data_IF_259074496024
#
_entry.id   IF_259074496024
#
_cell.length_a   1.000
_cell.length_b   1.000
_cell.length_c   1.000
_cell.angle_alpha   90.00
_cell.angle_beta   90.00
_cell.angle_gamma   90.00
#
_symmetry.space_group_name_H-M   'P 1'
#
loop_
_entity.id
_entity.type
_entity.pdbx_description
1 polymer ?
#
# COMPACT_ATOMS: atom_id res chain seq x y z
N UNK A 1 -55.77 43.34 61.26
CA UNK A 1 -55.19 41.99 61.13
C UNK A 1 -53.90 42.63 59.54
N UNK A 2 -52.71 41.91 59.73
CA UNK A 2 -51.78 42.49 59.57
C UNK A 2 -51.25 42.04 58.17
N UNK A 3 -51.73 41.86 56.64
CA UNK A 3 -51.01 41.10 55.74
C UNK A 3 -49.71 41.09 55.32
N UNK A 4 -49.38 39.76 55.26
CA UNK A 4 -48.04 39.44 54.97
C UNK A 4 -48.14 39.54 53.40
N UNK A 5 -47.10 39.90 52.62
CA UNK A 5 -46.69 40.21 51.39
C UNK A 5 -45.60 39.11 51.03
N UNK A 6 -45.97 37.91 50.55
CA UNK A 6 -45.04 37.47 50.44
C UNK A 6 -44.35 37.80 48.49
N UNK A 7 -42.81 37.65 48.36
CA UNK A 7 -42.14 38.12 47.94
C UNK A 7 -41.34 37.22 47.49
N UNK A 8 -41.93 36.37 46.11
CA UNK A 8 -41.21 35.77 45.50
C UNK A 8 -40.31 35.99 44.69
N UNK A 9 -38.52 35.28 45.43
CA UNK A 9 -37.59 35.75 44.61
C UNK A 9 -37.64 34.67 43.50
N UNK A 10 -38.25 34.61 42.47
CA UNK A 10 -37.49 33.79 40.69
C UNK A 10 -36.37 33.91 41.11
N UNK A 11 -35.25 33.30 41.08
CA UNK A 11 -34.06 33.26 40.73
C UNK A 11 -33.79 32.68 39.60
N UNK A 12 -33.13 33.65 38.25
CA UNK A 12 -32.96 32.72 37.54
C UNK A 12 -31.81 32.22 37.66
N UNK A 13 -31.58 30.50 37.33
CA UNK A 13 -30.28 29.76 37.52
C UNK A 13 -29.84 29.96 35.84
N UNK A 14 -28.80 30.63 35.48
CA UNK A 14 -27.92 30.95 34.37
C UNK A 14 -27.33 29.53 34.34
N UNK A 15 -27.53 28.63 34.14
CA UNK A 15 -26.27 27.13 33.62
C UNK A 15 -25.54 27.92 32.66
N UNK A 16 -24.68 28.41 32.69
CA UNK A 16 -23.54 28.38 31.59
C UNK A 16 -23.00 27.28 31.75
N UNK A 17 -23.21 26.83 30.38
CA UNK A 17 -22.41 25.57 29.54
C UNK A 17 -20.91 25.97 29.37
N UNK A 18 -20.39 25.47 30.59
CA UNK A 18 -18.98 25.47 29.97
C UNK A 18 -19.31 23.99 28.82
N UNK A 19 -18.68 24.87 27.91
CA UNK A 19 -18.24 24.08 26.50
C UNK A 19 -16.79 23.67 27.47
N UNK A 20 -16.52 22.10 28.07
CA UNK A 20 -14.85 21.92 28.30
C UNK A 20 -15.09 21.65 26.27
N UNK A 21 -14.03 22.46 25.49
CA UNK A 21 -13.67 22.11 24.67
C UNK A 21 -12.81 21.46 25.45
N UNK A 22 -13.15 20.02 24.28
CA UNK A 22 -12.91 18.45 24.65
C UNK A 22 -11.46 18.75 23.33
N UNK A 23 -10.23 18.80 24.30
CA UNK A 23 -9.03 19.11 24.00
C UNK A 23 -8.31 17.51 22.78
N UNK A 24 -9.03 17.37 22.03
CA UNK A 24 -9.09 16.17 21.12
C UNK A 24 -7.66 16.33 20.24
N UNK A 25 -6.48 15.89 21.00
CA UNK A 25 -5.69 15.87 20.44
C UNK A 25 -5.82 14.12 19.70
N UNK A 26 -5.98 15.57 18.65
CA UNK A 26 -6.28 14.24 16.75
C UNK A 26 -5.06 13.52 16.85
N UNK A 27 -5.86 12.15 17.02
CA UNK A 27 -4.55 10.95 17.23
C UNK A 27 -3.81 10.96 15.70
N UNK A 28 -2.90 11.08 15.73
CA UNK A 28 -2.18 11.76 14.61
C UNK A 28 -1.45 9.96 14.16
N UNK A 29 -1.97 9.37 13.26
CA UNK A 29 -1.66 7.93 12.89
C UNK A 29 0.22 7.83 12.84
N UNK A 30 0.89 7.33 13.75
CA UNK A 30 2.16 7.07 13.48
C UNK A 30 2.92 6.19 12.29
N UNK A 31 1.87 5.16 11.87
CA UNK A 31 1.99 4.00 11.02
C UNK A 31 1.48 4.24 9.80
N UNK A 32 1.22 4.17 8.27
CA UNK A 32 0.54 3.93 7.46
C UNK A 32 0.73 2.71 6.75
N UNK A 33 -0.50 1.56 6.83
CA UNK A 33 -0.43 0.38 6.13
C UNK A 33 -1.60 0.17 4.87
N UNK A 34 -1.35 0.64 3.91
CA UNK A 34 -2.12 0.83 2.79
C UNK A 34 -2.06 -0.71 2.03
N UNK A 35 -3.16 -1.52 1.98
CA UNK A 35 -2.98 -2.55 1.14
C UNK A 35 -4.02 -2.51 0.13
N UNK A 36 -3.64 -3.10 -1.26
CA UNK A 36 -4.21 -2.91 -2.20
C UNK A 36 -4.29 -4.45 -2.61
N UNK A 37 -5.57 -4.72 -3.33
CA UNK A 37 -5.82 -6.00 -4.31
C UNK A 37 -6.41 -5.56 -5.31
N UNK A 38 -4.92 -5.90 -6.54
CA UNK A 38 -5.43 -4.99 -7.68
C UNK A 38 -6.79 -5.87 -8.17
N UNK A 39 -7.82 -5.04 -8.86
CA UNK A 39 -8.49 -5.74 -9.69
C UNK A 39 -9.91 -5.90 -8.35
N UNK A 40 -9.78 -6.22 -7.20
CA UNK A 40 -10.32 -6.43 -6.32
C UNK A 40 -11.63 -5.71 -5.78
N UNK A 41 -12.36 -5.85 -6.68
CA UNK A 41 -14.20 -4.53 -6.48
C UNK A 41 -15.19 -5.50 -5.77
N UNK A 42 -16.07 -4.92 -5.70
CA UNK A 42 -17.36 -5.63 -4.45
C UNK A 42 -17.70 -6.95 -4.62
N UNK A 43 -17.78 -7.37 -6.22
CA UNK A 43 -18.16 -8.15 -6.98
C UNK A 43 -17.04 -9.49 -6.25
N UNK A 44 -15.81 -9.44 -7.01
CA UNK A 44 -14.57 -10.13 -6.38
C UNK A 44 -14.78 -10.27 -4.72
N UNK A 45 -14.74 -9.60 -4.00
CA UNK A 45 -15.18 -9.78 -2.23
C UNK A 45 -16.12 -10.56 -2.02
N UNK A 46 -17.20 -10.20 -2.58
CA UNK A 46 -18.27 -10.72 -2.66
C UNK A 46 -18.33 -12.63 -3.04
N UNK A 47 -17.85 -12.73 -4.04
CA UNK A 47 -17.30 -13.89 -4.27
C UNK A 47 -16.48 -14.76 -3.40
N UNK A 48 -15.45 -14.48 -2.82
CA UNK A 48 -14.54 -14.77 -1.73
C UNK A 48 -15.49 -14.78 -0.73
N UNK A 49 -16.07 -14.43 -0.22
CA UNK A 49 -16.92 -14.12 1.30
C UNK A 49 -17.55 -15.63 0.76
N UNK A 50 -18.42 -15.64 0.08
CA UNK A 50 -19.50 -16.89 -0.21
C UNK A 50 -19.29 -18.12 -0.40
N UNK A 51 -17.69 -18.63 -0.63
CA UNK A 51 -16.87 -19.53 -0.37
C UNK A 51 -16.18 -20.10 1.08
N UNK A 52 -15.77 -18.57 1.33
CA UNK A 52 -15.28 -18.92 2.89
C UNK A 52 -15.65 -19.72 4.21
N UNK A 53 -14.95 -20.59 4.63
CA UNK A 53 -15.84 -21.04 6.04
C UNK A 53 -15.71 -20.19 7.07
N UNK A 54 -14.94 -19.35 6.67
CA UNK A 54 -14.96 -18.14 8.00
C UNK A 54 -15.30 -17.21 7.26
N UNK A 55 -15.66 -15.81 8.44
CA UNK A 55 -15.83 -14.63 7.97
C UNK A 55 -14.28 -13.82 8.21
N UNK A 56 -14.45 -13.29 6.88
CA UNK A 56 -12.79 -12.80 6.35
C UNK A 56 -12.22 -11.17 6.84
N UNK A 57 -11.10 -11.52 7.23
CA UNK A 57 -10.28 -10.03 8.36
C UNK A 57 -11.08 -9.07 7.28
N UNK A 58 -11.23 -8.85 6.13
CA UNK A 58 -11.87 -7.97 5.40
C UNK A 58 -13.24 -7.18 5.70
N UNK A 59 -14.11 -8.58 6.44
CA UNK A 59 -15.26 -7.89 7.13
C UNK A 59 -15.05 -7.48 8.14
N UNK A 60 -13.77 -7.43 9.32
CA UNK A 60 -13.55 -6.46 9.98
C UNK A 60 -13.43 -5.07 10.24
N UNK A 61 -13.33 -4.32 9.38
CA UNK A 61 -12.85 -2.91 9.24
C UNK A 61 -14.44 -2.10 9.39
N UNK A 62 -14.43 -1.22 10.42
CA UNK A 62 -15.32 -0.71 11.09
C UNK A 62 -15.87 0.27 9.86
N UNK A 63 -15.41 0.78 9.05
CA UNK A 63 -15.87 1.88 7.90
C UNK A 63 -15.48 1.51 6.42
N UNK A 64 -16.39 2.03 6.08
CA UNK A 64 -16.69 1.41 4.65
C UNK A 64 -16.77 2.55 3.48
N UNK A 65 -15.84 2.82 2.65
CA UNK A 65 -16.09 4.02 1.99
C UNK A 65 -16.69 3.83 0.07
N UNK A 66 -16.87 4.32 -0.91
CA UNK A 66 -16.89 4.36 -1.95
C UNK A 66 -15.99 5.04 -2.87
N UNK A 67 -15.29 4.70 -3.63
CA UNK A 67 -14.51 5.62 -4.62
C UNK A 67 -14.44 5.45 -5.95
N UNK A 68 -14.39 6.41 -6.66
CA UNK A 68 -14.28 6.47 -8.53
C UNK A 68 -13.22 6.47 -8.52
N UNK A 69 -12.53 5.70 -9.75
CA UNK A 69 -11.39 5.36 -10.04
C UNK A 69 -11.28 5.80 -11.22
N UNK A 70 -11.92 6.35 -12.19
CA UNK A 70 -11.43 6.62 -13.38
C UNK A 70 -10.16 7.87 -13.44
N UNK A 71 -9.48 7.13 -14.64
CA UNK A 71 -8.41 8.08 -14.64
C UNK A 71 -8.72 9.28 -15.60
N UNK A 72 -7.75 10.55 -15.75
CA UNK A 72 -7.92 11.97 -16.32
C UNK A 72 -8.67 11.43 -17.66
N UNK A 73 -7.79 10.82 -18.61
CA UNK A 73 -8.39 10.84 -19.84
C UNK A 73 -9.60 9.71 -20.36
N UNK A 74 -9.32 8.55 -19.44
CA UNK A 74 -10.88 7.48 -19.69
C UNK A 74 -11.85 7.14 -18.38
N UNK A 75 -12.72 6.78 -18.67
CA UNK A 75 -13.77 6.25 -17.56
C UNK A 75 -13.44 4.98 -16.72
N UNK A 76 -12.44 3.98 -17.80
CA UNK A 76 -12.12 2.73 -16.96
C UNK A 76 -10.08 3.28 -16.68
N UNK A 77 -9.95 3.14 -15.64
CA UNK A 77 -8.63 3.62 -15.69
C UNK A 77 -7.42 1.92 -15.36
N UNK A 78 -6.64 2.30 -15.84
CA UNK A 78 -5.32 0.68 -15.69
C UNK A 78 -4.73 1.36 -14.03
N UNK A 79 -3.80 0.52 -13.71
CA UNK A 79 -3.49 0.10 -12.72
C UNK A 79 -2.23 1.17 -12.32
N UNK A 80 -1.76 1.53 -13.61
CA UNK A 80 -0.90 3.02 -13.35
C UNK A 80 -1.51 3.98 -13.05
N UNK A 81 -2.34 4.93 -13.68
CA UNK A 81 -3.53 5.93 -13.30
C UNK A 81 -3.77 5.78 -11.86
N UNK A 82 -4.38 4.64 -11.79
CA UNK A 82 -4.92 4.53 -9.94
C UNK A 82 -4.24 4.70 -9.03
N UNK A 83 -3.17 3.40 -9.53
CA UNK A 83 -2.00 3.60 -8.28
C UNK A 83 -1.54 5.35 -7.66
N UNK A 84 -0.90 6.07 -9.04
CA UNK A 84 -0.76 7.35 -9.44
C UNK A 84 -2.14 8.31 -8.56
N UNK A 85 -2.99 8.01 -8.97
CA UNK A 85 -4.31 8.67 -8.47
C UNK A 85 -4.09 8.33 -6.62
N UNK A 86 -4.20 7.22 -6.25
CA UNK A 86 -3.49 6.92 -4.84
C UNK A 86 -2.34 7.49 -4.06
N UNK A 87 -0.86 7.48 -4.93
CA UNK A 87 -0.04 7.83 -4.15
C UNK A 87 0.14 9.35 -4.50
N UNK A 88 -0.52 9.86 -4.65
CA UNK A 88 -0.45 11.38 -5.64
C UNK A 88 -1.25 12.14 -5.16
N UNK A 89 -2.35 11.73 -4.78
CA UNK A 89 -4.14 12.64 -4.82
C UNK A 89 -4.79 13.52 -6.08
N UNK A 90 -3.62 12.86 -7.36
CA UNK A 90 -3.93 13.95 -8.65
C UNK A 90 -4.17 12.55 -9.81
N UNK A 91 -5.29 12.86 -10.21
CA UNK A 91 -5.89 12.00 -11.69
C UNK A 91 -4.13 12.50 -12.98
N UNK A 92 -4.21 11.07 -13.62
CA UNK A 92 -2.70 11.42 -14.75
C UNK A 92 -3.99 10.22 -15.93
N UNK A 93 -3.13 10.18 -16.92
CA UNK A 93 -3.71 9.42 -18.11
C UNK A 93 -3.21 8.15 -17.99
N UNK A 94 -4.06 7.29 -18.34
CA UNK A 94 -3.92 5.70 -18.27
C UNK A 94 -1.88 5.45 -18.96
N UNK A 95 -1.48 4.30 -18.16
CA UNK A 95 -0.33 3.96 -18.18
C UNK A 95 0.54 5.00 -17.88
N UNK A 96 0.46 6.36 -17.11
CA UNK A 96 1.24 6.52 -16.56
C UNK A 96 1.50 6.53 -15.12
N UNK A 97 2.44 6.72 -15.01
CA UNK A 97 3.47 6.26 -12.92
C UNK A 97 3.64 7.62 -12.32
N UNK A 98 3.00 8.21 -11.62
CA UNK A 98 3.30 9.29 -10.56
C UNK A 98 3.93 10.89 -11.37
N UNK A 99 3.16 10.97 -12.62
CA UNK A 99 3.08 12.35 -13.58
C UNK A 99 1.61 12.34 -13.43
N UNK A 100 1.61 14.11 -14.02
CA UNK A 100 0.48 14.56 -14.29
C UNK A 100 -0.10 14.45 -15.75
N UNK A 101 -1.13 14.44 -16.14
CA UNK A 101 -1.93 14.44 -17.42
C UNK A 101 -0.65 15.31 -18.57
N UNK A 102 0.15 15.93 -18.26
CA UNK A 102 1.12 16.67 -19.04
C UNK A 102 2.54 16.03 -19.10
N UNK A 103 2.89 15.09 -18.37
CA UNK A 103 4.03 14.01 -18.13
C UNK A 103 4.97 15.05 -16.99
N UNK A 104 4.76 16.07 -16.16
CA UNK A 104 5.20 16.67 -14.82
C UNK A 104 5.59 15.64 -13.81
N UNK A 105 5.85 15.34 -13.46
CA UNK A 105 6.46 14.66 -11.75
C UNK A 105 5.49 15.54 -10.68
N UNK A 106 4.91 14.07 -10.32
CA UNK A 106 3.61 14.23 -9.19
C UNK A 106 4.21 13.61 -7.87
N UNK A 107 4.59 14.06 -7.04
CA UNK A 107 5.35 13.98 -5.56
C UNK A 107 4.31 12.86 -4.74
N UNK A 108 4.90 11.35 -4.54
CA UNK A 108 4.00 10.46 -3.92
C UNK A 108 4.15 10.47 -2.51
N UNK A 109 3.22 9.64 -1.90
CA UNK A 109 3.11 9.39 -0.74
C UNK A 109 4.10 9.12 0.34
N UNK A 110 5.09 8.01 -0.78
CA UNK A 110 6.15 7.34 -0.51
C UNK A 110 7.83 8.85 -0.35
N UNK A 111 7.47 9.75 -1.25
CA UNK A 111 9.28 10.97 -1.29
C UNK A 111 8.39 11.38 -0.07
N UNK A 112 7.01 12.11 0.32
CA UNK A 112 6.69 12.92 1.65
C UNK A 112 6.92 12.21 3.00
N UNK A 113 6.83 10.65 2.89
CA UNK A 113 7.51 10.38 4.28
C UNK A 113 8.63 9.83 4.24
N UNK A 114 9.57 9.83 3.54
CA UNK A 114 11.04 9.72 3.17
C UNK A 114 11.71 11.26 3.65
N UNK A 115 10.94 12.20 3.21
CA UNK A 115 11.35 13.52 3.46
C UNK A 115 11.15 13.91 5.12
N UNK A 116 9.92 13.66 5.26
CA UNK A 116 9.75 13.00 6.86
C UNK A 116 10.55 12.64 8.08
N UNK A 117 11.59 11.63 7.23
CA UNK A 117 12.46 10.67 8.16
C UNK A 117 11.84 9.56 8.73
N UNK A 118 10.46 9.09 7.91
CA UNK A 118 9.88 7.99 8.55
C UNK A 118 10.34 6.83 7.11
N UNK A 119 10.12 6.09 7.87
CA UNK A 119 10.45 4.38 6.91
C UNK A 119 9.77 4.01 6.16
N UNK A 120 10.16 3.51 4.51
CA UNK A 120 9.11 3.11 3.51
C UNK A 120 9.46 1.69 3.25
N UNK A 121 8.03 1.18 2.94
CA UNK A 121 8.34 -0.20 2.42
C UNK A 121 7.13 -0.22 1.59
N UNK A 122 7.65 -1.56 0.70
CA UNK A 122 6.80 -2.37 -0.57
C UNK A 122 6.93 -3.35 -0.34
N UNK A 123 5.45 -4.29 -0.45
CA UNK A 123 5.62 -5.62 -0.55
C UNK A 123 4.34 -6.06 -1.83
N UNK A 124 4.95 -6.63 -2.69
CA UNK A 124 4.22 -6.88 -3.53
C UNK A 124 3.94 -8.62 -4.56
N UNK A 125 2.99 -9.14 -4.49
CA UNK A 125 2.79 -10.53 -5.32
C UNK A 125 3.33 -10.28 -6.74
N UNK A 126 3.29 -9.30 -7.06
CA UNK A 126 3.99 -9.21 -8.77
C UNK A 126 5.43 -9.08 -8.89
N UNK A 127 5.55 -7.96 -10.12
CA UNK A 127 7.04 -7.48 -10.26
C UNK A 127 6.89 -6.15 -8.94
N UNK A 128 8.39 -5.85 -8.64
CA UNK A 128 8.28 -4.17 -7.97
C UNK A 128 8.43 -3.39 -9.05
N UNK A 129 8.75 -3.82 -10.23
CA UNK A 129 8.23 -2.34 -11.11
C UNK A 129 6.76 -2.84 -12.03
N UNK A 130 6.02 -3.26 -11.46
CA UNK A 130 5.01 -3.40 -11.74
C UNK A 130 4.16 -1.96 -11.48
N UNK A 131 2.73 -1.58 -12.07
CA UNK A 131 2.49 -0.05 -11.95
C UNK A 131 1.72 0.22 -10.67
N UNK A 132 1.43 -0.57 -10.32
CA UNK A 132 0.88 -0.34 -8.70
C UNK A 132 1.66 -0.16 -7.53
N UNK A 133 3.07 -1.05 -7.51
CA UNK A 133 4.16 -0.53 -6.39
C UNK A 133 4.87 0.77 -7.13
N UNK A 134 5.14 0.77 -8.98
CA UNK A 134 5.65 2.12 -9.57
C UNK A 134 5.61 2.94 -9.17
N UNK A 135 4.06 3.29 -9.57
CA UNK A 135 3.49 4.78 -9.04
C UNK A 135 3.70 5.11 -7.75
N UNK A 136 4.04 4.46 -6.54
CA UNK A 136 4.31 5.14 -5.06
C UNK A 136 6.27 5.00 -5.18
N UNK A 137 6.83 5.01 -6.48
CA UNK A 137 8.06 4.82 -5.96
C UNK A 137 9.07 5.50 -7.50
N UNK A 138 8.09 5.63 -8.31
CA UNK A 138 8.86 5.84 -9.42
C UNK A 138 8.19 7.19 -10.20
N UNK A 139 8.27 8.11 -11.33
CA UNK A 139 8.11 9.09 -11.86
C UNK A 139 7.90 8.57 -13.59
N UNK A 140 7.23 8.11 -14.35
CA UNK A 140 7.40 7.25 -15.28
C UNK A 140 6.50 7.50 -16.78
N UNK A 141 6.31 8.10 -18.15
CA UNK A 141 5.59 8.57 -18.98
C UNK A 141 4.81 7.19 -19.57
N UNK A 142 5.48 6.53 -18.90
CA UNK A 142 4.37 4.78 -19.45
C UNK A 142 5.20 3.62 -18.31
N UNK A 143 3.81 2.76 -17.83
CA UNK A 143 4.25 1.63 -17.00
C UNK A 143 5.43 0.67 -17.43
N UNK A 144 5.52 0.54 -18.91
CA UNK A 144 5.86 -0.61 -19.30
C UNK A 144 7.47 -0.60 -19.24
N UNK A 145 8.61 0.90 -18.90
CA UNK A 145 9.51 1.11 -18.81
C UNK A 145 10.17 0.63 -17.66
N UNK A 146 10.44 -0.82 -17.11
CA UNK A 146 10.26 -1.26 -15.85
C UNK A 146 12.13 -1.62 -15.72
N UNK A 147 12.48 -0.96 -16.47
CA UNK A 147 14.18 -0.45 -16.12
C UNK A 147 14.53 0.56 -15.69
N UNK A 148 13.87 1.80 -16.13
CA UNK A 148 13.61 3.08 -15.36
C UNK A 148 12.69 3.00 -14.14
N UNK A 149 12.13 2.60 -13.96
CA UNK A 149 11.33 2.38 -12.80
C UNK A 149 12.44 1.19 -11.66
N UNK A 150 13.26 0.29 -12.22
CA UNK A 150 14.16 -0.31 -11.02
C UNK A 150 14.79 1.12 -10.71
N UNK A 151 15.79 1.98 -12.13
CA UNK A 151 16.54 2.62 -11.20
C UNK A 151 15.59 3.98 -10.07
N UNK A 152 14.58 4.32 -10.42
CA UNK A 152 13.92 4.61 -9.23
C UNK A 152 13.91 4.48 -8.50
N UNK A 153 13.54 3.37 -8.27
CA UNK A 153 13.38 2.38 -6.81
C UNK A 153 14.44 2.53 -6.17
N UNK A 154 16.11 2.25 -6.73
CA UNK A 154 17.04 2.50 -6.22
C UNK A 154 17.22 3.76 -6.04
N UNK A 155 16.87 5.01 -6.69
CA UNK A 155 17.40 6.12 -6.10
C UNK A 155 16.33 6.93 -5.16
N UNK A 156 14.69 6.48 -4.99
CA UNK A 156 14.40 6.74 -4.00
C UNK A 156 14.74 6.37 -2.26
N UNK A 157 15.50 5.01 -2.45
CA UNK A 157 15.97 4.39 -1.37
C UNK A 157 15.33 3.77 -0.22
N UNK A 158 14.08 3.15 -0.97
CA UNK A 158 12.99 2.59 0.62
C UNK A 158 13.90 1.49 1.32
N UNK A 159 13.24 1.53 2.23
CA UNK A 159 13.93 1.12 3.77
C UNK A 159 13.75 -0.28 3.65
N UNK A 160 12.89 -0.99 2.67
CA UNK A 160 12.67 -2.24 2.47
C UNK A 160 11.53 -2.71 1.21
N UNK A 161 11.93 -3.41 0.21
CA UNK A 161 10.88 -3.95 -0.43
C UNK A 161 10.99 -4.96 -0.83
N UNK A 162 9.77 -6.09 -0.85
CA UNK A 162 9.96 -7.87 -1.69
C UNK A 162 8.99 -7.67 -2.22
N UNK A 163 9.22 -8.40 -3.30
CA UNK A 163 8.98 -9.12 -4.58
C UNK A 163 9.31 -9.83 -5.43
N UNK A 164 8.86 -9.97 -6.92
CA UNK A 164 9.92 -10.30 -8.50
C UNK A 164 10.35 -9.11 -8.80
N UNK A 165 10.89 -9.78 -9.78
CA UNK A 165 11.63 -8.76 -11.00
C UNK A 165 12.83 -8.19 -11.29
N UNK A 166 13.89 -9.45 -10.35
CA UNK A 166 15.04 -9.32 -10.19
C UNK A 166 15.94 -8.74 -11.56
N UNK A 167 15.35 -9.66 -12.82
CA UNK A 167 15.51 -9.03 -14.28
C UNK A 167 15.74 -7.87 -14.76
N UNK A 168 14.76 -6.57 -14.26
CA UNK A 168 15.04 -5.60 -14.33
C UNK A 168 15.94 -4.95 -13.33
N UNK A 169 16.99 -5.34 -12.32
CA UNK A 169 18.12 -4.71 -11.54
C UNK A 169 19.55 -5.18 -12.50
N UNK A 170 19.28 -6.45 -13.24
CA UNK A 170 20.35 -7.24 -13.72
C UNK A 170 20.50 -7.42 -14.90
N UNK A 171 19.93 -7.43 -15.85
CA UNK A 171 19.93 -7.82 -17.59
C UNK A 171 19.26 -6.60 -17.82
N UNK A 172 20.10 -5.29 -17.69
CA UNK A 172 19.42 -4.08 -18.34
C UNK A 172 19.94 -3.97 -19.36
N UNK A 173 19.64 -3.09 -20.55
CA UNK A 173 19.75 -2.15 -21.59
C UNK A 173 21.40 -1.12 -21.46
N UNK A 174 21.56 -0.91 -20.15
CA UNK A 174 22.06 0.10 -19.88
C UNK A 174 23.54 -0.73 -19.86
N UNK A 175 23.70 -1.99 -19.46
CA UNK A 175 24.33 -2.98 -18.93
C UNK A 175 24.96 -2.59 -17.44
N UNK A 176 24.42 -2.04 -16.64
CA UNK A 176 23.92 -1.40 -15.11
C UNK A 176 23.94 -2.81 -14.03
N UNK A 177 24.12 -3.02 -13.12
CA UNK A 177 23.61 -3.98 -12.53
C UNK A 177 23.37 -3.53 -10.87
N UNK A 178 22.19 -2.81 -10.97
CA UNK A 178 21.60 -2.23 -9.63
C UNK A 178 21.83 -2.66 -8.73
N UNK A 179 21.76 -4.29 -8.56
CA UNK A 179 22.07 -4.86 -7.12
C UNK A 179 23.29 -5.00 -6.91
N UNK A 180 24.64 -4.38 -7.32
CA UNK A 180 25.75 -4.15 -6.67
C UNK A 180 25.57 -2.52 -6.03
N UNK A 181 24.64 -2.11 -6.91
CA UNK A 181 24.40 -0.55 -6.52
C UNK A 181 23.56 -0.03 -5.01
N UNK A 182 22.66 -1.19 -5.15
CA UNK A 182 21.76 -1.71 -3.58
C UNK A 182 22.30 -1.89 -2.78
N UNK A 183 23.73 -2.84 -2.75
CA UNK A 183 25.13 -3.85 -1.94
C UNK A 183 25.65 -2.01 -1.18
N UNK A 184 26.23 -1.62 -2.18
CA UNK A 184 26.68 -0.58 -2.05
C UNK A 184 25.83 0.44 -1.01
N UNK A 185 24.71 0.68 -1.02
CA UNK A 185 23.85 1.22 -0.40
C UNK A 185 23.24 0.43 0.62
N UNK A 186 24.37 -0.29 0.77
CA UNK A 186 23.69 -1.37 2.54
C UNK A 186 22.55 -2.42 2.68
N UNK A 187 22.23 -2.04 1.15
CA UNK A 187 20.92 -3.11 0.99
C UNK A 187 21.12 -4.56 1.70
N UNK A 188 20.64 -5.39 2.19
CA UNK A 188 20.70 -7.20 2.35
C UNK A 188 19.84 -7.48 0.99
N UNK A 189 20.40 -8.27 0.30
CA UNK A 189 19.80 -9.04 -1.21
C UNK A 189 19.55 -10.26 -0.82
N UNK A 190 18.23 -10.69 -0.42
CA UNK A 190 17.93 -12.15 -0.44
C UNK A 190 16.97 -12.51 -1.82
N UNK A 191 16.75 -13.66 -1.97
CA UNK A 191 16.02 -14.45 -2.98
C UNK A 191 15.24 -15.32 -2.49
N UNK A 192 15.21 -15.65 -1.39
CA UNK A 192 14.58 -17.12 -0.32
C UNK A 192 13.64 -16.52 0.93
N UNK A 193 12.75 -17.18 0.73
CA UNK A 193 12.14 -16.44 1.71
C UNK A 193 12.62 -17.23 3.43
N UNK A 194 12.31 -18.10 3.73
CA UNK A 194 13.16 -18.29 4.84
C UNK A 194 14.21 -17.41 5.29
N UNK A 195 15.55 -16.77 4.41
CA UNK A 195 15.76 -15.90 5.14
C UNK A 195 15.77 -14.58 4.90
N UNK A 196 14.98 -14.11 4.08
CA UNK A 196 13.67 -12.74 4.51
C UNK A 196 13.28 -13.02 5.18
N UNK A 197 12.66 -14.17 5.85
CA UNK A 197 11.78 -14.41 7.41
C UNK A 197 12.90 -13.86 9.03
N UNK A 198 14.07 -14.23 8.21
CA UNK A 198 14.89 -13.78 9.75
C UNK A 198 15.16 -11.98 9.35
N UNK A 199 15.07 -11.53 8.75
CA UNK A 199 15.47 -9.93 8.50
C UNK A 199 14.63 -9.26 9.85
N UNK A 200 14.92 -8.81 10.52
CA UNK A 200 14.71 -7.63 11.71
C UNK A 200 15.27 -6.11 11.89
N UNK A 201 16.26 -5.91 11.32
CA UNK A 201 16.99 -4.76 10.82
C UNK A 201 17.59 -4.03 9.24
N UNK A 202 17.80 -2.62 9.28
CA UNK A 202 18.94 -2.52 8.22
C UNK A 202 18.00 -2.40 6.83
N UNK A 203 18.39 -2.26 6.07
CA UNK A 203 17.65 -2.28 4.75
C UNK A 203 17.65 -3.91 3.81
N UNK A 204 16.15 -3.97 2.98
CA UNK A 204 16.28 -4.94 2.61
C UNK A 204 15.76 -4.66 1.02
N UNK A 205 16.69 -5.55 0.08
CA UNK A 205 15.78 -5.69 -1.31
C UNK A 205 15.64 -7.70 -1.16
N UNK A 206 13.98 -7.79 -1.31
CA UNK A 206 13.80 -9.22 -1.56
C UNK A 206 13.71 -9.36 -2.57
N UNK A 207 14.03 -10.41 -3.71
CA UNK A 207 13.66 -10.50 -4.89
C UNK A 207 13.35 -12.29 -5.11
N UNK A 208 11.62 -11.96 -4.50
CA UNK A 208 11.46 -13.68 -4.63
C UNK A 208 11.24 -14.64 -6.02
N UNK A 209 11.44 -13.33 -7.17
CA UNK A 209 11.31 -14.05 -8.25
C UNK A 209 11.84 -13.62 -9.50
N UNK A 210 12.52 -14.15 -10.04
CA UNK A 210 13.31 -13.42 -11.62
C UNK A 210 12.56 -12.48 -12.08
N UNK A 211 11.23 -12.61 -12.12
CA UNK A 211 10.44 -11.77 -13.45
C UNK A 211 8.84 -11.60 -12.23
N UNK A 212 8.31 -12.29 -12.68
CA UNK A 212 6.84 -12.15 -11.55
C UNK A 212 6.84 -14.08 -10.82
N UNK A 213 6.04 -13.47 -9.34
CA UNK A 213 5.74 -14.97 -8.39
C UNK A 213 4.64 -15.58 -9.20
N UNK A 214 4.63 -16.99 -8.99
CA UNK A 214 3.52 -17.62 -9.25
C UNK A 214 2.77 -17.22 -8.99
N UNK A 215 1.05 -17.60 -9.19
CA UNK A 215 -0.16 -17.71 -8.42
C UNK A 215 -0.14 -18.88 -7.56
N UNK A 216 -1.22 -18.11 -6.24
CA UNK A 216 -1.34 -19.64 -4.80
C UNK A 216 -1.44 -20.54 -5.76
N UNK A 217 -2.33 -21.31 -6.89
CA UNK A 217 -2.77 -22.15 -7.96
C UNK A 217 -1.23 -22.78 -7.94
N UNK A 218 -0.30 -22.42 -8.39
CA UNK A 218 0.81 -22.53 -8.71
C UNK A 218 1.96 -22.94 -7.64
N UNK A 219 1.71 -22.33 -6.53
CA UNK A 219 2.39 -22.98 -5.32
C UNK A 219 3.14 -21.85 -4.48
N UNK A 220 2.95 -20.46 -4.99
CA UNK A 220 3.93 -19.13 -4.37
C UNK A 220 3.64 -19.17 -2.66
N UNK A 221 2.94 -19.86 -2.24
CA UNK A 221 2.62 -20.63 -0.90
C UNK A 221 2.19 -19.02 0.51
N UNK A 222 2.62 -19.01 1.59
CA UNK A 222 2.97 -17.83 2.53
C UNK A 222 3.52 -16.44 2.25
N UNK A 223 3.80 -16.28 1.09
CA UNK A 223 5.21 -15.37 1.05
C UNK A 223 4.60 -13.98 1.20
N UNK A 224 3.12 -13.17 0.94
CA UNK A 224 2.56 -12.69 0.94
C UNK A 224 2.38 -12.05 2.50
N UNK A 225 2.36 -13.16 3.29
CA UNK A 225 1.88 -12.84 4.73
C UNK A 225 3.18 -12.77 5.39
N UNK A 226 4.23 -13.59 4.99
CA UNK A 226 5.57 -14.11 5.42
C UNK A 226 6.66 -12.50 5.14
N UNK A 227 6.21 -12.30 3.93
CA UNK A 227 6.67 -10.68 3.63
C UNK A 227 6.27 -9.63 4.58
N UNK A 228 4.82 -9.16 4.52
CA UNK A 228 4.50 -8.66 5.10
C UNK A 228 5.18 -8.67 6.93
N UNK A 229 4.92 -9.24 7.11
CA UNK A 229 5.72 -10.14 8.73
C UNK A 229 7.10 -9.52 8.88
N UNK A 230 8.20 -9.26 8.29
CA UNK A 230 9.19 -9.00 8.10
C UNK A 230 9.35 -7.72 7.91
N UNK A 231 9.08 -7.38 6.82
CA UNK A 231 7.94 -5.53 6.85
C UNK A 231 7.72 -4.81 7.79
N UNK A 232 6.76 -5.38 8.61
CA UNK A 232 6.25 -4.82 9.66
C UNK A 232 7.42 -4.90 11.01
N UNK A 233 8.31 -5.87 11.02
CA UNK A 233 9.58 -6.41 12.04
C UNK A 233 10.34 -4.79 11.89
N UNK A 234 10.93 -4.92 10.44
CA UNK A 234 12.05 -4.15 9.79
C UNK A 234 11.33 -2.79 9.58
N UNK A 235 10.40 -2.12 9.70
CA UNK A 235 10.27 -1.02 9.80
C UNK A 235 9.87 -0.12 10.70
N UNK A 236 9.47 -1.04 11.74
CA UNK A 236 9.07 -0.63 13.23
C UNK A 236 10.03 -0.17 14.45
N UNK A 237 11.31 -0.42 13.70
CA UNK A 237 12.51 0.19 14.62
C UNK A 237 12.97 1.48 14.22
N UNK A 238 11.76 1.88 12.69
CA UNK A 238 11.89 3.64 12.99
C UNK A 238 11.33 4.26 13.61
N UNK A 239 11.91 5.69 14.67
CA UNK A 239 11.27 5.68 16.19
C UNK A 239 9.79 7.03 15.52
N UNK A 240 9.77 8.04 14.20
CA UNK A 240 8.96 8.41 13.39
C UNK A 240 8.35 7.82 12.68
N UNK A 241 7.98 6.47 13.01
CA UNK A 241 7.29 5.76 12.29
C UNK A 241 7.57 5.39 10.21
N UNK A 242 6.68 4.62 9.98
CA UNK A 242 6.63 4.19 8.76
C UNK A 242 4.87 3.53 7.70
N UNK A 243 5.29 4.02 6.46
CA UNK A 243 4.71 3.59 5.36
C UNK A 243 4.90 2.23 5.07
N UNK A 244 3.60 1.58 4.73
CA UNK A 244 4.22 -0.04 4.22
C UNK A 244 2.88 0.25 3.21
N UNK A 245 3.71 -0.28 1.79
CA UNK A 245 2.59 -0.67 0.59
C UNK A 245 2.58 -2.28 0.20
N UNK A 246 1.20 -2.82 0.28
CA UNK A 246 1.04 -4.44 0.35
C UNK A 246 0.11 -4.19 -0.81
N UNK A 247 0.64 -5.26 -1.41
CA UNK A 247 -0.26 -5.13 -2.94
C UNK A 247 -0.53 -7.03 -2.83
N UNK A 248 -2.21 -7.47 -2.80
CA UNK A 248 -1.76 -8.55 -3.76
C UNK A 248 -2.34 -8.44 -5.10
N UNK A 249 -1.24 -8.73 -5.66
CA UNK A 249 -1.13 -8.33 -7.00
C UNK A 249 -2.08 -8.83 -8.11
N UNK A 250 -2.19 -10.39 -7.79
CA UNK A 250 -2.53 -11.70 -8.84
C UNK A 250 -3.87 -11.37 -9.07
N UNK A 251 -4.82 -10.59 -7.99
CA UNK A 251 -5.93 -11.15 -7.90
C UNK A 251 -7.22 -10.72 -9.57
N UNK A 252 -6.27 -9.47 -10.27
CA UNK A 252 -6.34 -8.78 -11.63
C UNK A 252 -6.39 -10.36 -12.37
N UNK A 253 -5.30 -10.57 -12.06
CA UNK A 253 -4.99 -11.47 -13.43
C UNK A 253 -5.63 -12.42 -13.41
N UNK A 254 -6.34 -12.99 -12.31
CA UNK A 254 -7.02 -14.06 -12.40
C UNK A 254 -8.43 -13.52 -12.78
N UNK A 255 -8.91 -12.24 -12.46
CA UNK A 255 -9.85 -11.66 -13.78
C UNK A 255 -9.46 -11.68 -15.07
N UNK A 256 -8.45 -11.31 -15.33
CA UNK A 256 -7.99 -10.96 -16.66
C UNK A 256 -8.38 -12.55 -17.27
N UNK A 257 -7.93 -13.79 -16.72
CA UNK A 257 -8.13 -15.14 -17.39
C UNK A 257 -9.22 -15.80 -17.11
N UNK A 258 -10.59 -14.68 -16.43
CA UNK A 258 -11.68 -15.52 -16.00
C UNK A 258 -11.41 -16.66 -15.26
N UNK A 259 -10.28 -16.93 -14.47
CA UNK A 259 -10.50 -18.01 -13.61
C UNK A 259 -10.85 -17.78 -12.41
N UNK A 260 -12.48 -17.82 -12.06
CA UNK A 260 -12.88 -17.40 -10.91
C UNK A 260 -11.95 -18.27 -8.87
N UNK A 261 -11.24 -19.75 -9.52
CA UNK A 261 -10.66 -20.34 -8.89
C UNK A 261 -9.16 -19.55 -8.30
N UNK A 262 -8.83 -18.95 -9.41
CA UNK A 262 -7.39 -18.20 -9.23
C UNK A 262 -7.93 -16.87 -8.58
N UNK A 263 -8.66 -16.16 -9.56
CA UNK A 263 -9.40 -14.82 -8.16
C UNK A 263 -9.67 -14.99 -6.64
N UNK A 264 -10.25 -16.05 -6.24
CA UNK A 264 -10.57 -16.17 -5.52
C UNK A 264 -9.36 -17.02 -4.18
N UNK A 265 -8.54 -17.46 -5.13
CA UNK A 265 -7.47 -18.26 -4.30
C UNK A 265 -6.48 -16.89 -3.89
N UNK A 266 -6.60 -16.12 -4.56
CA UNK A 266 -5.32 -14.66 -4.43
C UNK A 266 -6.77 -14.01 -3.28
N UNK A 267 -7.54 -13.46 -3.42
CA UNK A 267 -8.34 -13.04 -2.18
C UNK A 267 -7.93 -13.50 -0.73
N UNK A 268 -8.15 -14.94 -1.05
CA UNK A 268 -8.03 -15.84 0.37
C UNK A 268 -6.68 -15.33 0.90
N UNK A 269 -5.36 -15.70 -0.24
CA UNK A 269 -4.13 -15.19 0.30
C UNK A 269 -3.79 -13.69 0.88
N UNK A 270 -4.21 -12.42 0.31
CA UNK A 270 -4.76 -11.31 0.46
C UNK A 270 -5.41 -10.85 2.05
N UNK A 271 -6.58 -11.40 2.07
CA UNK A 271 -7.31 -11.31 3.42
C UNK A 271 -6.56 -12.17 4.44
N UNK A 272 -5.59 -13.15 4.56
CA UNK A 272 -4.43 -13.60 5.75
C UNK A 272 -3.88 -12.82 5.71
N UNK A 273 -3.33 -12.17 5.04
CA UNK A 273 -2.17 -11.14 5.13
C UNK A 273 -3.00 -9.85 6.06
N UNK A 274 -4.23 -9.55 5.56
CA UNK A 274 -4.83 -8.42 6.36
C UNK A 274 -4.78 -8.35 7.60
N UNK A 275 -5.36 -9.97 7.88
CA UNK A 275 -5.56 -10.20 9.43
C UNK A 275 -4.07 -10.41 10.22
N UNK A 276 -3.54 -9.48 10.01
CA UNK A 276 -1.78 -9.57 10.44
C UNK A 276 -1.68 -8.50 11.74
#
# INVERSE_FOLDING_TARGET
MKRIILLIAIGTIIFSCENKADNDKTKHAKNIILMIGDGMGVTQLYAAISVSDQPLNLEKFKNIGFHKTSSADNYITDSGAGGTAISTGHKTNNYYIAVDSSGKELKTITEYVKEDGLAAGVVVTSNITHATPASFVAHIDHRTKCENIAFDILNLGLDLFIGGGENFFIERSDSLNLIDSLKERGYQILNNMDEISLIDTGKLAGFTAFDHLPSIKEGRGDMLDSSLKTALKLLNHNPNGFFLLVEGSQIDWGGHDKDIDYVISEILDFDKAVGR
#
